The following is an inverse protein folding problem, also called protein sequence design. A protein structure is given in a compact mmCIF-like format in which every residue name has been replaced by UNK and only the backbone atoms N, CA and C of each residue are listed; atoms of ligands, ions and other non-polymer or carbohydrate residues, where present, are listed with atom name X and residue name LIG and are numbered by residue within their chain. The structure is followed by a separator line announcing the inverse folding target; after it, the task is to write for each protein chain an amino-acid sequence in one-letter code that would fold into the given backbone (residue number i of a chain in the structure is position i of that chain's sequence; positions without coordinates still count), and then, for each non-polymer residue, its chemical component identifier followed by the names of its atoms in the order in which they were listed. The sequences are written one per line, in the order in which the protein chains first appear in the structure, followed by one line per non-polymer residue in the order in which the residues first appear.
data_IF_054065929630
#
_entry.id   IF_054065929630
#
_cell.length_a   1.000
_cell.length_b   1.000
_cell.length_c   1.000
_cell.angle_alpha   90.00
_cell.angle_beta   90.00
_cell.angle_gamma   90.00
#
_symmetry.space_group_name_H-M   'P 1'
#
loop_
_entity.id
_entity.type
_entity.pdbx_description
1 polymer ?
#
# COMPACT_ATOMS: atom_id res chain seq x y z
N UNK A 1 13.04 -12.84 -14.81
CA UNK A 1 11.83 -11.26 -15.13
C UNK A 1 11.49 -11.12 -14.21
N UNK A 2 11.25 -12.34 -13.32
CA UNK A 2 10.21 -11.52 -11.81
C UNK A 2 11.20 -10.75 -11.47
N UNK A 3 12.65 -11.04 -11.32
CA UNK A 3 13.71 -9.87 -10.51
C UNK A 3 13.51 -8.35 -10.80
N UNK A 4 13.23 -8.31 -11.88
CA UNK A 4 13.17 -6.89 -12.48
C UNK A 4 11.32 -6.03 -12.54
N UNK A 5 10.85 -6.75 -12.45
CA UNK A 5 8.89 -6.25 -12.22
C UNK A 5 9.44 -6.23 -10.79
N UNK A 6 9.92 -7.19 -9.79
CA UNK A 6 10.12 -6.87 -8.46
C UNK A 6 10.88 -5.55 -7.99
N UNK A 7 12.07 -5.36 -8.95
CA UNK A 7 12.85 -4.11 -9.02
C UNK A 7 12.25 -2.51 -9.06
N UNK A 8 11.20 -2.94 -10.48
CA UNK A 8 10.64 -2.02 -11.13
C UNK A 8 9.38 -1.53 -9.82
N UNK A 9 8.54 -2.53 -9.34
CA UNK A 9 7.63 -1.99 -7.81
C UNK A 9 8.13 -1.20 -6.89
N UNK A 10 9.45 -1.50 -6.51
CA UNK A 10 10.45 -1.19 -5.33
C UNK A 10 10.64 0.41 -5.61
N UNK A 11 11.13 0.20 -6.69
CA UNK A 11 11.36 1.47 -7.32
C UNK A 11 10.42 2.82 -7.33
N UNK A 12 9.38 2.15 -8.24
CA UNK A 12 8.29 3.02 -8.26
C UNK A 12 7.68 3.27 -6.42
N UNK A 13 7.60 2.29 -5.94
CA UNK A 13 7.63 2.60 -4.05
C UNK A 13 8.10 3.60 -3.64
N UNK A 14 9.63 3.88 -3.50
CA UNK A 14 10.44 4.51 -3.36
C UNK A 14 10.01 6.03 -3.96
N UNK A 15 9.67 6.24 -5.02
CA UNK A 15 9.35 7.12 -5.74
C UNK A 15 7.89 7.84 -5.34
N UNK A 16 7.21 7.03 -5.15
CA UNK A 16 5.70 7.03 -4.62
C UNK A 16 5.95 7.67 -2.79
N UNK A 17 6.44 7.27 -1.89
CA UNK A 17 7.08 7.74 -0.94
C UNK A 17 7.37 8.65 -0.36
N UNK A 18 8.61 9.54 -1.82
CA UNK A 18 9.40 10.02 -1.59
C UNK A 18 8.32 11.64 -1.96
N UNK A 19 7.58 11.51 -2.90
CA UNK A 19 6.67 12.27 -3.90
C UNK A 19 5.47 12.57 -2.15
N UNK A 20 4.98 11.86 -1.53
CA UNK A 20 4.18 11.28 -0.85
C UNK A 20 4.99 12.58 1.03
N UNK A 21 5.87 12.45 0.78
CA UNK A 21 6.46 13.00 1.71
C UNK A 21 6.98 14.62 1.77
N UNK A 22 6.92 14.50 0.31
CA UNK A 22 6.99 16.26 -0.37
C UNK A 22 6.00 16.78 -0.56
N UNK A 23 4.88 16.29 -0.90
CA UNK A 23 3.80 16.82 -1.21
C UNK A 23 2.83 16.41 -0.85
N UNK A 24 1.99 15.38 -0.10
CA UNK A 24 1.28 14.82 0.13
C UNK A 24 0.33 14.45 -0.80
N UNK A 25 0.70 14.45 -1.98
CA UNK A 25 0.10 14.01 -3.00
C UNK A 25 0.80 12.87 -3.82
N UNK A 26 -0.13 12.05 -4.10
CA UNK A 26 0.53 10.61 -5.13
C UNK A 26 0.62 10.98 -6.50
N UNK A 27 1.44 11.13 -7.28
CA UNK A 27 2.10 11.37 -8.74
C UNK A 27 1.03 10.24 -9.46
N UNK A 28 0.40 10.69 -10.35
CA UNK A 28 -0.35 9.48 -11.35
C UNK A 28 0.59 8.52 -12.24
N UNK A 29 1.89 9.22 -12.26
CA UNK A 29 2.73 8.48 -13.65
C UNK A 29 3.53 7.46 -12.28
N UNK A 30 3.81 7.60 -11.57
CA UNK A 30 4.39 6.83 -10.35
C UNK A 30 3.50 5.82 -9.92
N UNK A 31 2.14 6.61 -9.52
CA UNK A 31 1.07 5.39 -9.16
C UNK A 31 0.30 4.00 -10.20
N UNK A 32 0.56 4.84 -11.22
CA UNK A 32 0.06 3.85 -12.65
C UNK A 32 1.42 2.87 -13.14
N UNK A 33 2.53 3.41 -13.04
CA UNK A 33 3.80 2.44 -13.02
C UNK A 33 4.09 1.47 -11.83
N UNK A 34 3.61 1.41 -10.89
CA UNK A 34 3.65 0.63 -9.40
C UNK A 34 2.31 -0.21 -10.01
N UNK A 35 1.06 0.37 -9.86
CA UNK A 35 0.37 -0.31 -10.06
C UNK A 35 0.19 -1.59 -11.32
N UNK A 36 0.81 -1.15 -12.43
CA UNK A 36 0.90 -2.08 -13.53
C UNK A 36 2.20 -3.32 -13.18
N UNK A 37 3.27 -2.71 -12.46
CA UNK A 37 4.53 -3.59 -12.32
C UNK A 37 3.52 -4.59 -11.11
N UNK A 38 2.97 -4.13 -10.07
CA UNK A 38 2.44 -5.19 -8.97
C UNK A 38 1.16 -6.31 -9.69
N UNK A 39 0.60 -5.76 -10.67
CA UNK A 39 -0.29 -6.32 -11.43
C UNK A 39 0.52 -7.66 -12.00
N UNK A 40 1.80 -6.83 -13.13
CA UNK A 40 2.45 -7.86 -13.47
C UNK A 40 3.40 -9.09 -12.74
N UNK A 41 3.56 -8.52 -11.22
CA UNK A 41 3.83 -9.65 -10.26
C UNK A 41 3.12 -10.43 -10.20
N UNK A 42 1.85 -10.42 -10.04
CA UNK A 42 0.38 -11.16 -10.10
C UNK A 42 0.78 -12.43 -10.88
N UNK A 43 0.54 -11.84 -12.36
CA UNK A 43 0.72 -12.97 -13.26
C UNK A 43 2.39 -13.46 -13.18
N UNK A 44 3.08 -12.94 -12.63
CA UNK A 44 4.18 -13.87 -13.03
C UNK A 44 5.08 -14.47 -12.03
N UNK A 45 4.09 -14.16 -10.34
CA UNK A 45 4.64 -15.25 -9.49
C UNK A 45 3.42 -16.80 -9.37
N UNK A 46 2.24 -16.41 -10.47
CA UNK A 46 1.48 -17.10 -10.53
C UNK A 46 1.55 -18.89 -10.96
N UNK A 47 2.41 -19.36 -10.47
CA UNK A 47 2.99 -20.72 -10.95
C UNK A 47 1.85 -21.98 -9.85
N UNK A 48 1.16 -20.98 -9.42
CA UNK A 48 -0.40 -21.76 -8.81
C UNK A 48 -1.43 -20.81 -8.67
N UNK A 49 -1.54 -19.86 -9.37
CA UNK A 49 -3.00 -19.12 -9.88
C UNK A 49 -4.15 -20.18 -9.03
N UNK A 50 -4.27 -20.14 -7.79
CA UNK A 50 -4.96 -21.47 -6.85
C UNK A 50 -6.76 -20.21 -6.78
N UNK A 51 -8.13 -21.32 -7.16
CA UNK A 51 -8.95 -20.19 -6.31
C UNK A 51 -9.23 -19.44 -5.60
N UNK A 52 -8.66 -20.65 -4.48
CA UNK A 52 -8.24 -19.93 -3.11
C UNK A 52 -7.59 -18.40 -2.82
N UNK A 53 -6.53 -18.46 -3.48
CA UNK A 53 -5.80 -17.02 -3.60
C UNK A 53 -6.93 -16.08 -4.04
N UNK A 54 -7.73 -16.33 -5.58
CA UNK A 54 -8.49 -15.63 -5.61
C UNK A 54 -9.17 -15.15 -4.48
N UNK A 55 -10.32 -15.90 -3.89
CA UNK A 55 -11.31 -15.78 -3.15
C UNK A 55 -10.36 -14.72 -1.86
N UNK A 56 -9.33 -15.37 -1.53
CA UNK A 56 -8.86 -14.49 -0.08
C UNK A 56 -8.24 -12.95 -0.61
N UNK A 57 -7.93 -12.73 -2.05
CA UNK A 57 -7.83 -11.30 -2.60
C UNK A 57 -8.76 -10.46 -2.39
N UNK A 58 -10.12 -11.34 -2.88
CA UNK A 58 -11.15 -10.52 -2.98
C UNK A 58 -11.35 -10.08 -1.79
N UNK A 59 -11.59 -11.33 -1.00
CA UNK A 59 -11.84 -11.05 0.79
C UNK A 59 -11.46 -9.77 0.78
N UNK A 60 -9.91 -9.52 1.14
CA UNK A 60 -8.68 -8.87 1.63
C UNK A 60 -9.25 -7.41 0.93
N UNK A 61 -9.70 -7.47 -0.44
CA UNK A 61 -10.03 -6.10 -1.15
C UNK A 61 -11.24 -5.58 -0.54
N UNK A 62 -12.44 -6.30 -0.02
CA UNK A 62 -13.45 -6.15 0.23
C UNK A 62 -13.01 -5.36 1.61
N UNK A 63 -12.64 -6.34 2.78
CA UNK A 63 -12.35 -6.10 4.17
C UNK A 63 -11.44 -4.35 4.12
N UNK A 64 -10.90 -4.57 3.40
CA UNK A 64 -9.68 -3.50 3.64
C UNK A 64 -10.19 -2.21 2.90
N UNK A 65 -11.07 -2.27 1.57
CA UNK A 65 -11.41 -0.60 0.55
C UNK A 65 -12.83 -0.16 1.14
N UNK A 66 -13.20 -1.23 2.11
CA UNK A 66 -14.42 -0.68 2.37
C UNK A 66 -14.63 0.24 3.61
N UNK A 67 -13.52 0.15 4.71
CA UNK A 67 -13.50 0.96 5.66
C UNK A 67 -12.79 2.43 5.37
N UNK A 68 -11.80 1.96 3.72
CA UNK A 68 -11.13 3.22 3.39
C UNK A 68 -11.92 3.83 2.69
N UNK A 69 -12.52 3.78 2.56
CA UNK A 69 -13.95 4.07 1.55
C UNK A 69 -14.78 4.98 2.61
N UNK A 70 -15.13 4.39 3.88
CA UNK A 70 -15.73 5.39 4.85
C UNK A 70 -15.16 6.53 5.21
N UNK A 71 -13.74 5.94 5.44
CA UNK A 71 -12.28 7.36 6.24
C UNK A 71 -12.64 7.95 5.22
N UNK A 72 -12.54 7.97 4.44
CA UNK A 72 -12.44 8.68 2.86
C UNK A 72 -13.49 9.76 2.49
N UNK A 73 -15.09 9.22 2.64
CA UNK A 73 -15.95 9.71 3.01
C UNK A 73 -16.14 10.89 3.76
N UNK A 74 -15.50 10.57 5.32
CA UNK A 74 -15.40 11.22 6.53
C UNK A 74 -14.09 12.57 6.04
N UNK A 75 -13.49 12.23 4.95
CA UNK A 75 -12.40 13.26 5.32
C UNK A 75 -11.27 12.75 6.04
N UNK A 76 -11.18 11.75 6.27
CA UNK A 76 -10.12 11.47 7.25
C UNK A 76 -8.62 10.52 6.87
N UNK A 77 -9.14 9.87 5.19
CA UNK A 77 -8.45 9.63 4.50
C UNK A 77 -8.32 10.02 2.93
N UNK A 78 -6.74 9.93 2.26
CA UNK A 78 -6.74 10.67 0.91
C UNK A 78 -7.57 9.39 0.13
N UNK A 79 -7.97 10.22 -1.39
CA UNK A 79 -8.19 8.92 -2.51
C UNK A 79 -6.79 8.60 -2.80
N UNK A 80 -5.79 9.04 -2.55
CA UNK A 80 -4.48 7.92 -3.05
C UNK A 80 -4.44 6.97 -2.19
N UNK A 81 -4.56 7.02 -1.05
CA UNK A 81 -4.74 5.91 0.25
C UNK A 81 -5.00 5.19 -0.17
N UNK A 82 -6.68 5.26 -0.29
CA UNK A 82 -7.84 4.27 -0.60
C UNK A 82 -7.41 3.48 -1.74
N UNK A 83 -6.53 4.18 -3.11
CA UNK A 83 -6.50 3.13 -3.99
C UNK A 83 -4.99 2.59 -3.52
N UNK A 84 -4.13 3.00 -2.72
CA UNK A 84 -3.17 2.18 -2.82
C UNK A 84 -3.49 0.97 -2.08
N UNK A 85 -4.45 1.27 -1.01
CA UNK A 85 -4.41 0.04 0.05
C UNK A 85 -5.63 -1.23 -1.29
N UNK A 86 -6.90 -0.72 -1.86
CA UNK A 86 -7.41 -1.48 -2.72
C UNK A 86 -6.37 -2.41 -3.68
N UNK A 87 -5.16 -1.75 -4.57
CA UNK A 87 -4.20 -2.54 -5.26
C UNK A 87 -3.60 -3.25 -4.58
N UNK A 88 -3.42 -2.85 -3.04
CA UNK A 88 -2.36 -3.88 -2.33
C UNK A 88 -3.10 -4.93 -2.15
N UNK A 89 -4.26 -4.90 -1.76
CA UNK A 89 -5.56 -6.12 -1.43
C UNK A 89 -5.54 -6.99 -2.12
N UNK A 90 -5.11 -6.56 -3.69
CA UNK A 90 -4.98 -7.81 -4.59
C UNK A 90 -3.67 -8.28 -4.91
N UNK A 91 -3.10 -7.63 -4.73
CA UNK A 91 -1.55 -7.93 -5.08
C UNK A 91 -1.10 -9.25 -3.89
N UNK A 92 -1.34 -8.17 -3.02
CA UNK A 92 -0.88 -9.12 -1.34
C UNK A 92 -2.04 -10.32 -1.28
N UNK A 93 -1.35 -11.50 -0.22
CA UNK A 93 -2.89 -12.40 0.02
C UNK A 93 -3.82 -11.13 1.12
N UNK A 94 -4.64 -11.81 1.79
CA UNK A 94 -5.30 -11.56 3.03
C UNK A 94 -4.61 -11.69 4.39
N UNK A 95 -3.52 -12.24 4.37
CA UNK A 95 -2.47 -12.81 5.52
C UNK A 95 -1.49 -11.89 5.56
N UNK A 96 -0.81 -11.79 4.17
CA UNK A 96 0.30 -10.59 4.21
C UNK A 96 -0.38 -9.00 4.43
N UNK A 97 -1.53 -8.90 3.92
CA UNK A 97 -2.46 -7.35 3.75
C UNK A 97 -2.75 -7.03 5.45
N UNK A 98 -3.13 -7.97 6.06
CA UNK A 98 -3.12 -7.75 7.51
C UNK A 98 -2.01 -7.30 8.39
N UNK A 99 -1.19 -8.14 8.26
CA UNK A 99 0.25 -7.50 8.16
C UNK A 99 0.84 -6.42 8.45
N UNK A 100 0.93 -6.33 7.20
CA UNK A 100 1.07 -4.49 6.27
C UNK A 100 0.37 -3.65 6.74
N UNK A 101 -1.03 -4.18 6.86
CA UNK A 101 -1.51 -2.30 7.50
C UNK A 101 -1.00 -2.39 9.02
N UNK A 102 -1.38 -3.79 9.72
CA UNK A 102 -1.10 -3.59 11.31
C UNK A 102 0.67 -3.03 11.42
N UNK A 103 1.55 -3.39 10.93
CA UNK A 103 2.31 -3.21 11.08
C UNK A 103 2.84 -1.37 10.35
N UNK A 104 2.29 -1.01 9.28
CA UNK A 104 2.22 0.49 8.41
C UNK A 104 1.41 1.13 9.11
N UNK A 105 0.55 1.02 10.14
CA UNK A 105 -0.78 1.93 10.73
C UNK A 105 -0.14 1.85 12.17
N UNK A 106 0.65 0.91 12.75
CA UNK A 106 1.30 1.11 14.14
C UNK A 106 2.23 2.07 13.65
N UNK A 107 3.26 1.79 12.58
CA UNK A 107 4.48 3.00 12.84
C UNK A 107 4.28 4.24 11.91
N UNK A 108 3.21 4.25 11.59
CA UNK A 108 2.62 5.66 11.10
C UNK A 108 1.79 6.20 12.30
N UNK A 109 1.16 5.61 13.52
CA UNK A 109 0.90 6.00 14.72
C UNK A 109 2.08 6.74 15.42
N UNK A 110 2.83 5.33 15.37
CA UNK A 110 3.85 5.92 16.55
C UNK A 110 4.95 7.22 16.25
N UNK A 111 5.01 7.33 14.69
CA UNK A 111 5.74 8.73 14.06
C UNK A 111 4.40 10.07 14.58
N UNK A 112 3.20 10.09 13.87
CA UNK A 112 2.62 11.00 14.27
C UNK A 112 1.59 11.38 15.73
N UNK A 113 1.65 10.87 16.68
CA UNK A 113 1.89 11.48 17.61
C UNK A 113 2.76 12.50 18.09
N UNK A 114 4.03 12.35 18.16
CA UNK A 114 5.10 13.13 18.00
C UNK A 114 5.50 14.25 17.10
N UNK A 115 5.13 14.17 15.80
CA UNK A 115 4.85 15.03 15.00
C UNK A 115 4.03 16.16 15.05
N UNK A 116 2.52 15.60 15.83
CA UNK A 116 1.69 16.28 15.37
C UNK A 116 1.43 17.02 17.14
N UNK A 117 1.91 17.10 18.15
CA UNK A 117 2.72 17.56 19.42
C UNK A 117 3.84 18.54 19.22
N UNK A 118 4.47 18.27 18.18
CA UNK A 118 6.11 18.71 18.09
C UNK A 118 5.98 19.82 17.02
N UNK A 119 5.45 19.36 15.87
CA UNK A 119 5.59 19.99 14.45
C UNK A 119 4.30 20.72 13.98
N UNK A 120 3.43 20.78 14.45
CA UNK A 120 1.87 21.08 14.00
C UNK A 120 1.77 20.11 12.62
N UNK A 121 1.86 19.33 12.63
CA UNK A 121 2.11 18.19 11.12
C UNK A 121 0.20 18.46 10.83
N UNK A 122 -0.38 18.60 9.99
CA UNK A 122 -1.63 18.68 9.54
C UNK A 122 -2.05 17.08 9.21
N UNK A 123 -1.31 15.83 8.34
CA UNK A 123 -1.20 15.00 7.86
C UNK A 123 0.23 14.28 7.87
N UNK A 124 0.16 13.19 7.91
CA UNK A 124 1.32 12.20 7.80
C UNK A 124 1.08 11.50 6.21
N UNK A 125 2.12 11.46 5.88
CA UNK A 125 2.61 10.33 4.33
C UNK A 125 2.36 9.25 4.73
N UNK A 126 1.26 8.06 4.76
CA UNK A 126 1.08 7.15 4.89
C UNK A 126 2.15 5.60 3.76
N UNK A 127 2.19 6.65 2.62
CA UNK A 127 3.10 5.46 1.88
C UNK A 127 4.15 4.53 2.36
N UNK A 128 5.42 5.59 2.99
CA UNK A 128 6.77 4.62 2.85
C UNK A 128 6.33 3.94 4.61
N UNK A 129 5.27 4.44 5.51
CA UNK A 129 4.75 3.01 6.57
C UNK A 129 4.03 1.74 5.67
N UNK A 130 3.48 2.00 4.75
CA UNK A 130 2.52 0.79 4.07
C UNK A 130 3.84 -0.31 3.48
N UNK A 131 5.19 0.70 3.09
CA UNK A 131 5.72 -0.01 2.31
C UNK A 131 6.84 -0.87 3.12
N UNK A 132 7.23 -0.35 4.43
CA UNK A 132 7.52 -0.65 5.32
C UNK A 132 6.97 -2.22 6.10
N UNK A 133 5.78 -1.91 5.84
CA UNK A 133 4.66 -2.81 6.45
C UNK A 133 4.81 -4.15 5.01
N UNK A 134 4.83 -4.13 3.72
CA UNK A 134 4.75 -4.84 2.92
C UNK A 134 6.39 -5.87 2.99
N UNK A 135 6.92 -4.71 3.22
CA UNK A 135 8.33 -5.27 3.23
C UNK A 135 8.64 -6.84 4.58
N UNK A 136 8.61 -6.27 5.96
CA UNK A 136 7.89 -6.88 6.77
C UNK A 136 6.83 -8.38 6.73
N UNK A 137 6.04 -8.06 5.88
CA UNK A 137 5.09 -9.04 4.97
C UNK A 137 6.13 -10.25 4.55
N UNK A 138 7.51 -9.98 3.84
CA UNK A 138 8.14 -10.92 3.44
C UNK A 138 8.04 -10.82 1.83
N UNK A 139 7.26 -9.84 1.37
CA UNK A 139 7.38 -9.28 -0.20
C UNK A 139 8.28 -8.81 -0.43
N UNK A 140 9.47 -9.53 -0.26
CA UNK A 140 10.87 -8.81 -1.20
C UNK A 140 11.18 -9.62 -2.07
#
# INVERSE_FOLDING_TARGET
MERLISGLWWVSWLWLGIEDIRSMQLPYPALGLWTLSGMLLLFTGASSFSVTRAVLSLLSLISVTLPALAAWRNKQMGGGDVYMLAVLSLVLGLEEMMICIAVGFTLAAMVSVPALRLANVKRIPLVPFLGLGVWIAGYC
#
